data_IF_503075873407
#
_entry.id   IF_503075873407
#
_cell.length_a   1.000
_cell.length_b   1.000
_cell.length_c   1.000
_cell.angle_alpha   90.00
_cell.angle_beta   90.00
_cell.angle_gamma   90.00
#
_symmetry.space_group_name_H-M   'P 1'
#
loop_
_entity.id
_entity.type
_entity.pdbx_description
1 polymer ?
#
# COMPACT_ATOMS: atom_id res chain seq x y z
N UNK A 1 3.52 11.60 -13.06
CA UNK A 1 2.88 11.16 -12.21
C UNK A 1 1.44 12.14 -11.40
N UNK A 2 0.32 11.71 -11.73
CA UNK A 2 -0.52 12.91 -10.89
C UNK A 2 0.29 13.85 -9.65
N UNK A 3 0.22 14.59 -9.72
CA UNK A 3 0.30 15.87 -8.77
C UNK A 3 -0.49 15.69 -7.77
N UNK A 4 -0.69 15.74 -6.32
CA UNK A 4 -1.05 15.57 -5.23
C UNK A 4 -0.50 17.01 -3.74
N UNK A 5 -1.39 17.65 -3.44
CA UNK A 5 -0.92 18.48 -2.79
C UNK A 5 -1.97 18.18 -1.95
N UNK A 6 -1.71 17.59 -0.47
CA UNK A 6 -2.58 18.03 1.26
C UNK A 6 -2.39 19.08 1.78
N UNK A 7 -2.93 19.70 2.50
CA UNK A 7 -2.86 20.86 3.64
C UNK A 7 -2.21 19.92 4.77
N UNK A 8 -1.28 20.70 5.38
CA UNK A 8 -0.99 20.42 6.59
C UNK A 8 -2.27 19.63 7.67
N UNK A 9 -2.92 20.22 7.94
CA UNK A 9 -4.57 19.77 8.73
C UNK A 9 -5.01 18.04 7.81
N UNK A 10 -4.53 18.21 6.83
CA UNK A 10 -5.22 17.00 6.01
C UNK A 10 -4.18 15.99 6.88
N UNK A 11 -2.72 16.08 6.64
CA UNK A 11 -1.64 15.31 6.54
C UNK A 11 -2.01 15.21 8.47
N UNK A 12 -2.15 15.79 8.89
CA UNK A 12 -1.93 15.58 10.38
C UNK A 12 -3.01 14.65 10.52
N UNK A 13 -4.56 15.04 10.61
CA UNK A 13 -5.73 14.34 10.79
C UNK A 13 -5.47 12.77 10.32
N UNK A 14 -4.92 12.57 9.09
CA UNK A 14 -4.84 11.46 8.94
C UNK A 14 -3.65 10.76 9.58
N UNK A 15 -2.41 11.20 10.33
CA UNK A 15 -1.67 10.99 10.86
C UNK A 15 -2.06 10.56 12.35
N UNK A 16 -2.95 11.10 13.23
CA UNK A 16 -3.12 10.86 14.17
C UNK A 16 -4.58 9.54 13.94
N UNK A 17 -5.40 9.53 13.20
CA UNK A 17 -5.43 8.13 13.22
C UNK A 17 -5.17 7.10 13.11
N UNK A 18 -4.04 7.45 11.88
CA UNK A 18 -2.78 6.26 11.65
C UNK A 18 -2.11 6.07 13.13
N UNK A 19 -1.93 6.70 14.40
CA UNK A 19 -1.27 6.57 15.27
C UNK A 19 -2.47 6.05 16.55
N UNK A 20 -3.28 6.07 16.09
CA UNK A 20 -4.52 5.48 17.56
C UNK A 20 -4.55 4.17 16.99
N UNK A 21 -4.86 3.99 15.66
CA UNK A 21 -4.61 2.51 15.10
C UNK A 21 -3.82 1.78 15.39
N UNK A 22 -2.17 2.17 15.30
CA UNK A 22 -1.06 1.51 15.42
C UNK A 22 -1.00 1.19 17.01
N UNK A 23 -1.38 2.00 18.00
CA UNK A 23 -1.31 2.44 19.48
C UNK A 23 -2.44 1.37 19.73
N UNK A 24 -3.25 0.75 19.58
CA UNK A 24 -4.82 0.06 19.70
C UNK A 24 -4.38 -1.25 19.38
N UNK A 25 -3.46 -1.67 17.79
CA UNK A 25 -2.95 -2.70 17.61
C UNK A 25 -2.03 -3.30 18.43
N UNK A 26 -0.81 -2.17 18.88
CA UNK A 26 0.31 -2.67 20.15
C UNK A 26 -0.34 -3.07 21.12
N UNK A 27 -1.29 -2.41 22.11
CA UNK A 27 -1.70 -3.34 22.79
C UNK A 27 -3.01 -4.47 22.98
N UNK A 28 -2.65 -5.03 21.62
CA UNK A 28 -3.46 -6.19 21.52
C UNK A 28 -4.81 -5.90 21.50
N UNK A 29 -5.40 -4.35 21.31
CA UNK A 29 -6.90 -4.34 20.83
C UNK A 29 -7.10 -4.33 19.77
N UNK A 30 -8.75 -4.66 19.31
CA UNK A 30 -9.27 -4.64 18.10
C UNK A 30 -9.26 -3.56 17.78
N UNK A 31 -8.80 -3.35 16.54
CA UNK A 31 -8.57 -1.89 15.72
C UNK A 31 -8.69 -2.08 14.33
N UNK A 32 -9.67 -1.15 14.12
CA UNK A 32 -10.34 -0.52 11.92
C UNK A 32 -9.35 0.68 11.86
N UNK A 33 -8.93 0.96 10.71
CA UNK A 33 -8.90 2.24 10.01
C UNK A 33 -9.46 1.58 8.58
N UNK A 34 -10.14 3.28 8.33
CA UNK A 34 -10.34 3.51 7.08
C UNK A 34 -9.95 4.51 6.13
N UNK A 35 -9.04 4.45 5.40
CA UNK A 35 -8.63 5.38 4.33
C UNK A 35 -8.94 5.60 2.82
N UNK A 36 -9.38 6.91 3.22
CA UNK A 36 -9.20 7.34 1.08
C UNK A 36 -8.14 7.01 0.08
N UNK A 37 -8.02 7.22 -0.63
CA UNK A 37 -7.03 7.46 -1.75
C UNK A 37 -6.31 8.81 -1.20
N UNK A 38 -7.17 10.05 -0.81
CA UNK A 38 -6.24 11.41 -0.55
C UNK A 38 -6.33 10.98 0.94
N UNK A 39 -6.33 9.98 2.04
CA UNK A 39 -5.57 9.96 2.99
C UNK A 39 -4.02 9.11 3.14
N UNK A 40 -4.06 8.46 2.13
CA UNK A 40 -2.90 7.62 1.67
C UNK A 40 -2.09 8.65 0.97
N UNK A 41 -2.44 9.06 -0.24
CA UNK A 41 -1.79 10.37 -0.97
C UNK A 41 -1.20 11.63 -0.17
N UNK A 42 -1.87 11.64 1.08
CA UNK A 42 -1.89 12.53 1.87
C UNK A 42 -0.58 12.17 2.66
N UNK A 43 -0.27 10.86 3.50
CA UNK A 43 0.72 10.26 4.23
C UNK A 43 1.54 10.35 2.81
N UNK A 44 1.77 9.65 1.70
CA UNK A 44 2.95 9.89 0.68
C UNK A 44 2.97 11.28 0.40
N UNK A 45 2.60 12.49 0.16
CA UNK A 45 3.17 13.48 0.43
C UNK A 45 3.89 14.11 1.36
N UNK A 46 3.85 13.80 2.83
CA UNK A 46 4.14 13.84 3.88
C UNK A 46 5.51 13.14 4.03
N UNK A 47 5.97 12.01 2.91
CA UNK A 47 7.00 11.28 3.14
C UNK A 47 8.17 11.86 1.65
N UNK A 48 9.22 12.28 2.47
CA UNK A 48 9.89 12.63 1.44
C UNK A 48 10.88 11.97 0.19
N UNK A 49 11.04 10.70 0.88
CA UNK A 49 11.04 8.99 -0.14
C UNK A 49 9.72 9.14 -0.99
N UNK A 50 8.94 9.25 -0.80
CA UNK A 50 7.57 8.25 -1.62
C UNK A 50 6.84 9.68 -2.24
N UNK A 51 7.06 10.55 -1.79
CA UNK A 51 6.33 12.23 -2.37
C UNK A 51 7.07 12.46 -4.00
N UNK A 52 6.05 12.67 -4.63
CA UNK A 52 6.77 12.52 -6.00
C UNK A 52 6.95 11.44 -7.20
N UNK A 53 6.87 10.40 -6.13
CA UNK A 53 7.73 8.82 -6.44
C UNK A 53 6.70 8.35 -6.88
N UNK A 54 4.90 7.96 -5.59
CA UNK A 54 4.43 6.84 -5.47
C UNK A 54 2.84 7.87 -5.66
N UNK A 55 1.85 7.09 -6.12
CA UNK A 55 0.34 7.77 -6.33
C UNK A 55 -0.32 6.51 -5.95
N UNK A 56 -1.66 6.94 -5.69
CA UNK A 56 -2.93 5.55 -5.00
C UNK A 56 -3.90 6.21 -5.50
N UNK A 57 -4.97 5.53 -6.12
CA UNK A 57 -6.29 5.66 -6.41
C UNK A 57 -7.32 4.54 -6.22
N UNK A 58 -8.18 4.98 -5.83
CA UNK A 58 -9.11 3.77 -5.15
C UNK A 58 -10.59 3.67 -6.18
N UNK A 59 -11.08 2.96 -7.12
CA UNK A 59 -12.83 3.22 -7.67
C UNK A 59 -13.13 1.79 -7.29
N UNK A 60 -14.10 1.66 -6.84
CA UNK A 60 -15.39 0.85 -5.86
C UNK A 60 -14.24 0.14 -5.15
N UNK A 61 -14.34 -1.12 -5.60
CA UNK A 61 -13.17 -2.11 -5.17
C UNK A 61 -11.77 -2.43 -5.48
N UNK A 62 -10.88 -1.38 -6.18
CA UNK A 62 -10.08 -1.85 -7.26
C UNK A 62 -8.83 -0.97 -6.67
N UNK A 63 -7.90 -1.13 -5.76
CA UNK A 63 -6.88 -0.47 -5.83
C UNK A 63 -6.12 -0.54 -6.61
N UNK A 64 -5.37 0.83 -7.47
CA UNK A 64 -4.23 1.11 -8.18
C UNK A 64 -3.36 1.96 -7.43
N UNK A 65 -1.87 1.65 -7.68
CA UNK A 65 -0.77 2.09 -7.20
C UNK A 65 0.14 2.22 -8.29
N UNK A 66 0.29 3.62 -8.50
CA UNK A 66 1.04 4.14 -9.81
C UNK A 66 2.74 4.59 -8.57
N UNK A 67 3.79 4.01 -9.50
CA UNK A 67 5.20 4.15 -8.86
C UNK A 67 6.19 4.26 -9.83
N UNK A 68 6.94 5.50 -9.55
CA UNK A 68 7.93 6.05 -10.64
C UNK A 68 9.43 6.01 -9.80
N UNK A 69 10.10 5.26 -9.86
CA UNK A 69 11.18 5.38 -8.58
C UNK A 69 12.96 5.57 -9.20
N UNK A 70 13.39 6.16 -9.43
CA UNK A 70 14.97 6.26 -10.27
C UNK A 70 15.65 5.13 -9.39
N UNK A 71 15.74 4.01 -10.09
CA UNK A 71 16.74 2.96 -9.32
C UNK A 71 17.91 3.30 -9.61
N UNK A 72 18.24 4.27 -10.33
CA UNK A 72 19.80 4.50 -11.17
C UNK A 72 20.75 4.88 -9.81
N UNK A 73 20.38 5.47 -9.16
CA UNK A 73 20.79 5.96 -7.39
C UNK A 73 21.28 4.38 -6.55
N UNK A 74 20.11 3.98 -6.76
CA UNK A 74 20.88 2.47 -6.08
C UNK A 74 21.79 1.66 -6.99
N UNK A 75 21.47 1.53 -8.19
CA UNK A 75 22.30 0.74 -9.05
C UNK A 75 23.70 1.47 -9.58
N UNK A 76 24.12 2.17 -9.44
CA UNK A 76 25.37 3.35 -9.84
C UNK A 76 25.36 3.55 -11.44
N UNK A 77 24.11 3.79 -11.52
CA UNK A 77 23.38 3.61 -12.87
C UNK A 77 23.02 4.85 -12.82
N UNK A 78 23.17 6.17 -13.22
CA UNK A 78 22.46 7.02 -13.69
C UNK A 78 21.37 6.77 -15.38
N UNK A 79 20.17 7.39 -14.74
CA UNK A 79 18.78 7.20 -16.04
C UNK A 79 18.15 6.00 -15.84
N UNK A 80 18.12 4.94 -15.14
CA UNK A 80 16.83 3.84 -14.67
C UNK A 80 15.96 4.39 -13.55
N UNK A 81 15.23 4.38 -14.71
CA UNK A 81 13.49 4.69 -13.78
C UNK A 81 12.50 2.81 -13.49
N UNK A 82 12.32 2.66 -12.17
CA UNK A 82 11.09 1.44 -12.08
C UNK A 82 10.00 2.59 -12.64
N UNK A 83 9.13 1.87 -13.78
CA UNK A 83 7.54 2.27 -13.54
C UNK A 83 6.42 1.53 -13.31
N UNK A 84 6.07 1.34 -12.81
CA UNK A 84 5.22 0.53 -12.12
C UNK A 84 3.76 1.14 -12.06
N UNK A 85 2.91 0.33 -12.82
CA UNK A 85 1.30 0.70 -12.50
C UNK A 85 0.94 -0.90 -12.20
N UNK A 86 0.74 -1.34 -10.99
CA UNK A 86 -0.04 -2.03 -10.16
C UNK A 86 -1.46 -1.75 -10.08
N UNK A 87 -2.42 -2.99 -10.25
CA UNK A 87 -3.94 -2.32 -9.99
C UNK A 87 -4.19 -4.17 -9.38
N UNK A 88 -4.82 -3.70 -8.18
CA UNK A 88 -5.73 -4.78 -7.28
C UNK A 88 -7.04 -4.85 -7.16
N UNK A 89 -7.91 -5.81 -7.46
CA UNK A 89 -8.91 -5.89 -7.19
C UNK A 89 -9.35 -6.86 -6.11
N UNK A 90 -9.99 -6.39 -5.33
CA UNK A 90 -10.54 -6.88 -4.23
C UNK A 90 -11.73 -7.20 -4.07
N UNK A 91 -12.43 -8.66 -3.75
CA UNK A 91 -13.29 -9.07 -3.48
C UNK A 91 -14.40 -9.21 -2.11
N UNK A 92 -13.69 -9.13 -1.17
CA UNK A 92 -14.00 -8.42 0.29
C UNK A 92 -12.49 -8.81 1.18
N UNK A 93 -12.99 -8.46 2.24
CA UNK A 93 -11.84 -9.11 3.46
C UNK A 93 -10.95 -10.08 2.79
N UNK A 94 -9.41 -10.27 2.85
CA UNK A 94 -8.22 -10.26 2.18
C UNK A 94 -7.32 -10.68 3.50
N UNK A 95 -7.02 -12.03 3.83
CA UNK A 95 -5.79 -12.01 5.16
C UNK A 95 -4.60 -11.84 4.73
N UNK A 96 -3.86 -10.73 5.14
CA UNK A 96 -2.45 -10.88 4.79
C UNK A 96 -1.46 -11.93 5.17
N UNK A 97 -2.71 -12.93 6.53
CA UNK A 97 -1.47 -13.98 6.05
C UNK A 97 -0.87 -14.91 4.95
N UNK A 98 -1.89 -15.06 3.73
CA UNK A 98 -1.94 -15.92 2.70
C UNK A 98 -3.06 -15.23 1.70
N UNK A 99 -2.36 -13.73 1.31
CA UNK A 99 -3.18 -12.75 0.18
C UNK A 99 -3.60 -13.51 -0.92
N UNK A 100 -4.29 -13.82 -1.47
CA UNK A 100 -5.79 -14.22 -2.51
C UNK A 100 -5.38 -12.88 -3.18
N UNK A 101 -4.53 -12.54 -3.48
CA UNK A 101 -4.95 -11.14 -4.27
C UNK A 101 -5.54 -11.57 -5.95
N UNK A 102 -6.46 -11.83 -5.86
CA UNK A 102 -7.51 -12.04 -6.84
C UNK A 102 -7.22 -11.79 -8.45
N UNK A 103 -6.97 -10.55 -8.57
CA UNK A 103 -6.49 -9.88 -9.94
C UNK A 103 -5.23 -8.96 -9.90
N UNK A 104 -4.07 -8.93 -10.12
CA UNK A 104 -3.14 -8.01 -10.00
C UNK A 104 -2.96 -7.80 -11.08
N UNK A 105 -3.17 -6.52 -11.64
CA UNK A 105 -2.60 -5.93 -13.35
C UNK A 105 -1.18 -5.09 -13.32
N UNK A 106 -0.07 -5.37 -13.87
CA UNK A 106 1.54 -4.87 -14.11
C UNK A 106 1.58 -4.02 -15.14
N UNK A 107 1.19 -2.78 -15.28
CA UNK A 107 1.70 -2.20 -16.17
C UNK A 107 0.29 -2.49 -17.28
N UNK A 108 -0.33 -2.68 -17.45
CA UNK A 108 -1.82 -2.67 -18.09
C UNK A 108 -1.73 -4.90 -18.34
N UNK A 109 -0.50 -5.44 -18.00
CA UNK A 109 -0.74 -6.75 -18.25
C UNK A 109 -1.26 -7.49 -16.79
N UNK A 110 -2.15 -8.84 -17.20
CA UNK A 110 -2.57 -9.44 -15.96
C UNK A 110 -1.00 -10.26 -15.70
N UNK A 111 -0.50 -10.37 -14.28
CA UNK A 111 0.21 -11.23 -14.12
C UNK A 111 -0.08 -12.56 -13.56
N UNK A 112 0.61 -13.50 -12.98
CA UNK A 112 -0.28 -14.99 -12.84
C UNK A 112 -0.32 -15.07 -11.30
N UNK A 113 -1.17 -15.29 -10.43
CA UNK A 113 -1.32 -15.15 -9.06
C UNK A 113 -0.25 -15.46 -8.30
N UNK A 114 0.70 -16.35 -9.22
CA UNK A 114 1.98 -16.52 -8.23
C UNK A 114 3.28 -15.36 -8.23
N UNK A 115 3.07 -14.19 -8.76
CA UNK A 115 3.28 -12.72 -8.77
C UNK A 115 4.29 -12.69 -7.29
N UNK A 116 3.35 -13.08 -6.10
CA UNK A 116 3.88 -12.97 -4.88
C UNK A 116 5.21 -13.64 -4.93
N UNK A 117 5.42 -14.89 -5.46
CA UNK A 117 6.77 -16.03 -5.46
C UNK A 117 7.64 -15.49 -6.08
N UNK A 118 7.57 -14.16 -6.62
CA UNK A 118 8.30 -13.79 -7.46
C UNK A 118 9.72 -13.02 -6.72
N UNK A 119 10.94 -13.30 -7.24
CA UNK A 119 11.83 -12.75 -6.39
C UNK A 119 12.02 -11.32 -6.93
N UNK A 120 12.56 -10.09 -6.31
CA UNK A 120 12.80 -9.08 -6.36
C UNK A 120 13.85 -8.81 -4.82
N UNK A 121 15.24 -7.97 -5.72
CA UNK A 121 16.13 -8.35 -4.89
C UNK A 121 16.52 -8.95 -3.72
N UNK A 122 16.81 -10.21 -4.40
CA UNK A 122 16.99 -11.80 -3.54
C UNK A 122 16.06 -12.27 -2.52
N UNK A 123 14.62 -11.49 -2.55
CA UNK A 123 13.73 -11.84 -1.70
C UNK A 123 12.28 -12.15 -2.80
N UNK A 124 11.27 -13.20 -2.04
CA UNK A 124 10.17 -12.91 -2.50
C UNK A 124 9.49 -11.83 -2.04
N UNK A 125 8.23 -11.52 -3.25
CA UNK A 125 7.44 -10.36 -2.86
C UNK A 125 6.86 -10.46 -1.72
N UNK A 126 6.17 -11.93 -1.15
CA UNK A 126 5.24 -11.97 -0.18
C UNK A 126 6.30 -11.97 1.06
N UNK A 127 7.03 -11.81 1.15
CA UNK A 127 8.32 -11.18 2.33
C UNK A 127 8.29 -9.59 2.75
N UNK A 128 8.15 -9.00 1.53
CA UNK A 128 7.88 -7.63 1.74
C UNK A 128 6.50 -7.29 2.30
N UNK A 129 5.62 -7.92 1.66
CA UNK A 129 4.26 -8.06 2.66
C UNK A 129 4.19 -8.67 4.23
N UNK A 130 4.92 -9.67 4.24
CA UNK A 130 5.03 -9.96 5.77
C UNK A 130 5.73 -9.28 6.38
N UNK A 131 6.77 -8.65 6.09
CA UNK A 131 7.20 -7.27 6.62
C UNK A 131 7.07 -5.97 7.40
N UNK A 132 6.33 -6.05 6.52
CA UNK A 132 4.80 -4.58 6.61
C UNK A 132 3.93 -5.05 7.16
N UNK A 133 3.29 -6.16 7.21
CA UNK A 133 1.92 -6.55 8.41
C UNK A 133 2.70 -7.14 9.59
N UNK A 134 4.06 -7.16 9.72
CA UNK A 134 4.04 -7.78 10.88
C UNK A 134 4.62 -6.52 11.70
N UNK A 135 5.22 -5.72 11.09
CA UNK A 135 5.58 -4.42 11.33
C UNK A 135 4.37 -3.51 12.19
N UNK A 136 2.78 -3.57 11.61
CA UNK A 136 1.80 -2.97 12.09
C UNK A 136 0.80 -4.22 12.67
N UNK A 137 1.14 -5.09 13.00
CA UNK A 137 -0.03 -6.43 13.11
C UNK A 137 -1.40 -6.68 12.38
N UNK A 138 -1.28 -5.97 11.60
CA UNK A 138 -2.35 -6.09 10.42
C UNK A 138 -2.56 -7.14 10.22
N UNK A 139 -3.98 -7.82 10.52
CA UNK A 139 -4.68 -9.32 9.88
C UNK A 139 -5.13 -9.72 8.70
N UNK A 140 -6.29 -8.02 8.14
CA UNK A 140 -6.67 -8.09 7.09
C UNK A 140 -7.09 -6.65 6.10
N UNK A 141 -6.69 -6.71 4.97
CA UNK A 141 -6.95 -6.10 4.07
C UNK A 141 -7.96 -5.75 3.26
N UNK A 142 -9.25 -4.84 3.05
CA UNK A 142 -10.52 -4.60 2.06
C UNK A 142 -10.06 -3.33 1.53
N UNK A 143 -10.94 -3.37 0.36
CA UNK A 143 -10.89 -2.38 -0.81
C UNK A 143 -12.40 -2.25 -0.51
N UNK A 144 -13.42 -1.27 -0.27
CA UNK A 144 -15.04 -1.71 -0.48
C UNK A 144 -15.60 0.44 -0.45
N UNK A 145 -16.11 0.06 -1.03
CA UNK A 145 -16.63 1.80 -1.21
C UNK A 145 -15.79 2.86 -1.70
N UNK A 146 -14.82 2.73 -2.39
CA UNK A 146 -13.71 3.80 -2.64
C UNK A 146 -12.57 3.84 -1.30
N UNK A 147 -12.83 2.71 -0.55
CA UNK A 147 -12.00 2.90 0.69
C UNK A 147 -11.00 1.93 1.25
N UNK A 148 -9.82 2.04 1.72
CA UNK A 148 -9.00 1.01 2.09
C UNK A 148 -9.46 0.56 3.16
N UNK A 149 -9.57 -0.51 3.64
CA UNK A 149 -10.26 -0.53 5.34
C UNK A 149 -8.87 -1.73 5.73
N UNK A 150 -7.97 -1.62 7.12
CA UNK A 150 -7.20 -2.31 7.22
C UNK A 150 -7.66 -2.46 8.89
N UNK A 151 -7.79 -3.87 9.07
CA UNK A 151 -8.24 -4.30 10.41
C UNK A 151 -7.00 -5.22 11.02
N UNK A 152 -6.45 -5.04 12.26
CA UNK A 152 -5.70 -5.77 13.31
C UNK A 152 -5.99 -6.96 12.73
N UNK A 153 -4.65 -8.10 13.54
CA UNK A 153 -4.73 -9.30 13.94
C UNK A 153 -5.29 -9.81 15.16
N UNK A 154 -6.61 -10.03 15.13
CA UNK A 154 -7.07 -10.94 16.35
C UNK A 154 -6.95 -12.21 16.20
N UNK A 155 -6.36 -12.59 17.68
CA UNK A 155 -6.01 -13.82 17.88
C UNK A 155 -7.17 -14.84 17.30
#
# INVERSE_FOLDING_TARGET
MPEFTASDEQIQAVRERWQDFEQRTRAGQPAEIELSADDINSMIAASREARGKIFVSINGNQLRLQASVPLGEFLGRPGYHFNGDITVEFKGAESLENPQLNRIVVNGEQVPSDLLNWKYRSRRLHEYLADYRNSYDIGTIEVRDGQLILRSRTE
#
